data_IF_637734831868
#
_entry.id   IF_637734831868
#
_cell.length_a   1.000
_cell.length_b   1.000
_cell.length_c   1.000
_cell.angle_alpha   90.00
_cell.angle_beta   90.00
_cell.angle_gamma   90.00
#
_symmetry.space_group_name_H-M   'P 1'
#
loop_
_entity.id
_entity.type
_entity.pdbx_description
1 polymer ?
#
# COMPACT_ATOMS: atom_id res chain seq x y z
N UNK A 1 -18.64 21.53 21.59
CA UNK A 1 -17.34 21.10 20.23
C UNK A 1 -18.06 20.99 19.27
N UNK A 2 -17.61 21.11 18.20
CA UNK A 2 -18.21 20.77 16.78
C UNK A 2 -17.53 19.96 16.56
N UNK A 3 -18.47 18.40 16.20
CA UNK A 3 -17.95 16.89 15.42
C UNK A 3 -17.39 17.10 14.49
N UNK A 4 -16.26 16.63 14.27
CA UNK A 4 -16.34 16.80 12.52
C UNK A 4 -17.05 16.01 11.65
N UNK A 5 -16.92 16.56 10.60
CA UNK A 5 -17.77 15.97 9.15
C UNK A 5 -16.80 14.70 8.56
N UNK A 6 -17.67 13.94 8.41
CA UNK A 6 -17.36 12.33 7.56
C UNK A 6 -15.81 12.96 6.55
N UNK A 7 -16.30 13.82 6.16
CA UNK A 7 -15.18 14.55 4.81
C UNK A 7 -13.53 14.49 5.33
N UNK A 8 -13.93 15.72 6.83
CA UNK A 8 -12.74 16.35 7.38
C UNK A 8 -12.04 15.02 8.00
N UNK A 9 -13.00 14.05 8.51
CA UNK A 9 -12.36 12.78 9.45
C UNK A 9 -11.42 12.04 8.43
N UNK A 10 -12.10 11.87 7.07
CA UNK A 10 -11.59 11.14 6.05
C UNK A 10 -9.89 12.22 5.43
N UNK A 11 -10.01 13.22 5.45
CA UNK A 11 -9.02 14.01 4.63
C UNK A 11 -7.32 13.76 6.03
N UNK A 12 -8.32 14.35 7.35
CA UNK A 12 -7.15 14.43 8.38
C UNK A 12 -6.60 12.76 8.42
N UNK A 13 -7.43 11.07 8.17
CA UNK A 13 -7.07 10.13 8.77
C UNK A 13 -6.20 9.79 7.44
N UNK A 14 -6.35 9.97 5.97
CA UNK A 14 -5.94 10.07 5.18
C UNK A 14 -4.69 10.71 5.03
N UNK A 15 -4.35 11.84 5.80
CA UNK A 15 -3.30 12.87 5.51
C UNK A 15 -2.03 12.09 6.45
N UNK A 16 -2.97 11.99 7.49
CA UNK A 16 -1.62 11.30 9.04
C UNK A 16 -0.96 9.40 8.41
N UNK A 17 -1.92 9.07 7.57
CA UNK A 17 -1.83 7.68 6.94
C UNK A 17 -0.61 7.19 5.83
N UNK A 18 -0.80 8.54 4.84
CA UNK A 18 -0.06 8.97 3.85
C UNK A 18 0.93 9.07 3.82
N UNK A 19 1.30 10.65 4.92
CA UNK A 19 2.59 10.71 5.79
C UNK A 19 3.31 9.90 6.17
N UNK A 20 2.58 8.75 7.17
CA UNK A 20 3.33 7.68 7.33
C UNK A 20 3.83 6.27 6.40
N UNK A 21 2.99 6.03 5.29
CA UNK A 21 3.68 5.71 4.39
C UNK A 21 4.22 5.73 3.51
N UNK A 22 4.75 6.79 3.20
CA UNK A 22 5.76 7.59 2.23
C UNK A 22 6.84 7.76 2.81
N UNK A 23 7.16 8.17 4.36
CA UNK A 23 8.15 8.00 4.58
C UNK A 23 8.99 6.57 5.20
N UNK A 24 7.96 5.06 5.48
CA UNK A 24 8.05 3.91 5.32
C UNK A 24 8.79 3.42 3.81
N UNK A 25 8.20 4.14 2.96
CA UNK A 25 8.92 3.80 1.57
C UNK A 25 10.04 4.21 1.13
N UNK A 26 10.58 5.70 1.75
CA UNK A 26 11.66 6.67 1.44
C UNK A 26 12.51 5.37 2.33
N UNK A 27 12.67 5.21 3.61
CA UNK A 27 13.10 3.92 4.71
C UNK A 27 13.55 2.85 3.40
N UNK A 28 12.78 2.02 2.83
CA UNK A 28 12.79 1.35 1.71
C UNK A 28 13.80 1.24 0.87
N UNK A 29 14.14 3.01 0.47
CA UNK A 29 15.14 3.22 -0.11
C UNK A 29 15.90 3.27 -0.23
N UNK A 30 16.26 3.68 1.53
CA UNK A 30 17.87 3.43 1.93
C UNK A 30 18.78 1.98 1.70
N UNK A 31 17.52 1.18 1.42
CA UNK A 31 18.32 -0.59 1.71
C UNK A 31 18.97 -0.27 -0.38
N UNK A 32 18.55 0.46 -0.99
CA UNK A 32 19.38 0.60 -2.23
C UNK A 32 21.09 0.45 -2.06
N UNK A 33 21.39 1.05 -0.98
CA UNK A 33 22.42 1.11 -0.75
C UNK A 33 23.35 -0.25 -0.78
N UNK A 34 24.33 -0.42 -2.24
CA UNK A 34 24.84 -1.90 -1.77
C UNK A 34 26.44 -1.76 -1.08
N UNK A 35 26.54 -0.85 -0.07
CA UNK A 35 27.62 -0.44 0.86
C UNK A 35 27.29 -1.29 1.68
N UNK A 36 25.98 -1.06 2.16
CA UNK A 36 25.76 -1.43 3.25
C UNK A 36 24.52 -2.84 3.19
N UNK A 37 24.18 -3.14 2.41
CA UNK A 37 23.24 -4.35 2.10
C UNK A 37 23.97 -4.88 0.59
N UNK A 38 23.48 -6.22 0.42
CA UNK A 38 23.96 -6.87 -0.56
C UNK A 38 22.47 -7.82 -0.89
N UNK A 39 22.11 -7.54 -1.99
CA UNK A 39 20.61 -8.28 -2.46
C UNK A 39 20.69 -8.04 -3.95
N UNK A 40 19.76 -9.01 -4.53
CA UNK A 40 19.90 -9.22 -6.14
C UNK A 40 18.86 -8.36 -6.41
N UNK A 41 18.19 -8.61 -7.93
CA UNK A 41 16.57 -8.55 -8.77
C UNK A 41 15.74 -9.13 -8.00
N UNK A 42 15.78 -10.46 -7.52
CA UNK A 42 14.45 -11.68 -6.98
C UNK A 42 14.07 -10.59 -5.98
N UNK A 43 15.25 -10.34 -4.84
CA UNK A 43 15.18 -9.74 -3.55
C UNK A 43 13.89 -8.54 -3.72
N UNK A 44 14.48 -7.62 -4.42
CA UNK A 44 13.96 -6.41 -5.20
C UNK A 44 12.54 -6.72 -5.38
N UNK A 45 12.17 -7.22 -6.34
CA UNK A 45 11.27 -7.94 -6.53
C UNK A 45 10.20 -8.48 -6.02
N UNK A 46 10.60 -9.20 -4.87
CA UNK A 46 9.54 -9.77 -3.88
C UNK A 46 8.98 -8.76 -2.63
N UNK A 47 9.98 -7.91 -2.70
CA UNK A 47 9.78 -6.72 -1.88
C UNK A 47 8.60 -5.77 -2.25
N UNK A 48 8.88 -5.61 -3.50
CA UNK A 48 8.10 -4.30 -4.24
C UNK A 48 6.83 -5.11 -4.45
N UNK A 49 6.64 -6.45 -5.24
CA UNK A 49 5.10 -7.06 -6.05
C UNK A 49 4.42 -7.07 -4.64
N UNK A 50 4.60 -7.30 -3.06
CA UNK A 50 3.99 -7.59 -2.45
C UNK A 50 2.96 -5.76 -1.97
N UNK A 51 3.69 -5.14 -1.84
CA UNK A 51 4.07 -3.77 -1.96
C UNK A 51 2.36 -3.25 -2.72
N UNK A 52 2.70 -3.61 -3.97
CA UNK A 52 2.16 -3.22 -5.43
C UNK A 52 0.75 -3.65 -5.29
N UNK A 53 0.85 -4.96 -4.69
CA UNK A 53 -0.54 -5.43 -4.31
C UNK A 53 -1.71 -4.97 -3.55
N UNK A 54 -0.98 -5.10 -2.99
CA UNK A 54 -1.85 -4.32 -1.18
C UNK A 54 -2.28 -3.03 -1.21
N UNK A 55 -1.43 -1.84 -2.12
CA UNK A 55 -1.73 -0.79 -2.84
C UNK A 55 -2.70 -0.90 -4.04
N UNK A 56 -2.85 -1.68 -4.35
CA UNK A 56 -3.51 -1.56 -5.77
C UNK A 56 -4.91 -2.25 -5.06
N UNK A 57 -4.79 -3.66 -4.46
CA UNK A 57 -6.03 -3.71 -3.72
C UNK A 57 -6.80 -2.44 -2.68
N UNK A 58 -5.64 -2.22 -1.91
CA UNK A 58 -6.61 -0.62 -1.08
C UNK A 58 -7.30 -0.05 -2.02
N UNK A 59 -6.31 0.34 -3.34
CA UNK A 59 -7.08 1.44 -4.08
C UNK A 59 -8.39 1.18 -4.88
N UNK A 60 -8.72 -0.01 -4.77
CA UNK A 60 -10.01 -0.83 -5.85
C UNK A 60 -10.94 -0.51 -4.67
N UNK A 61 -10.75 -0.73 -3.29
CA UNK A 61 -11.76 -0.31 -2.59
C UNK A 61 -12.57 1.49 -2.91
N UNK A 62 -11.75 1.81 -3.07
CA UNK A 62 -12.14 3.53 -3.55
C UNK A 62 -13.25 3.43 -4.91
N UNK A 63 -13.09 2.34 -5.88
CA UNK A 63 -13.29 2.18 -7.38
C UNK A 63 -14.73 1.27 -7.02
N UNK A 64 -15.18 1.81 -7.01
CA UNK A 64 -17.05 1.07 -6.61
C UNK A 64 -17.47 0.17 -8.03
N UNK A 65 -16.23 0.35 -9.32
CA UNK A 65 -16.87 -0.16 -10.60
C UNK A 65 -15.91 -1.59 -10.76
N UNK A 66 -14.61 -1.46 -9.55
CA UNK A 66 -14.19 -2.98 -9.56
C UNK A 66 -14.94 -3.93 -8.94
N UNK A 67 -14.93 -5.28 -9.23
CA UNK A 67 -15.57 -6.39 -8.28
C UNK A 67 -14.32 -6.72 -8.44
N UNK A 68 -14.45 -7.15 -7.09
CA UNK A 68 -13.45 -8.31 -6.21
C UNK A 68 -13.04 -9.54 -6.52
N UNK A 69 -12.79 -10.11 -7.29
CA UNK A 69 -12.51 -11.45 -8.22
C UNK A 69 -11.96 -12.66 -7.56
N UNK A 70 -12.07 -12.43 -6.32
CA UNK A 70 -12.42 -13.49 -5.09
C UNK A 70 -13.56 -14.29 -4.87
N UNK A 71 -13.77 -15.17 -6.01
CA UNK A 71 -14.00 -16.29 -5.71
C UNK A 71 -13.37 -17.59 -6.04
N UNK A 72 -13.36 -18.38 -4.72
CA UNK A 72 -12.07 -19.76 -4.54
C UNK A 72 -13.04 -20.52 -5.56
N UNK A 73 -13.08 -21.45 -6.28
CA UNK A 73 -13.60 -22.12 -7.33
C UNK A 73 -13.14 -23.55 -7.22
N UNK A 74 -13.63 -24.17 -6.22
CA UNK A 74 -13.00 -25.73 -5.97
C UNK A 74 -13.49 -26.11 -7.24
N UNK A 75 -12.61 -26.86 -8.46
CA UNK A 75 -13.24 -27.77 -9.28
C UNK A 75 -14.02 -29.05 -8.70
N UNK A 76 -15.44 -29.19 -9.39
CA UNK A 76 -15.84 -30.61 -8.82
C UNK A 76 -15.17 -31.92 -9.51
#
# INVERSE_FOLDING_TARGET
MVEESKKQRFRRLAKSRGDRLLKEINLLGNLANKKNYEYDQPDVDALFSAIEAELWETKSKFDPGVKSERRVEFDG
#
